data_IF_164166675897
#
_entry.id   IF_164166675897
#
_cell.length_a   1.000
_cell.length_b   1.000
_cell.length_c   1.000
_cell.angle_alpha   90.00
_cell.angle_beta   90.00
_cell.angle_gamma   90.00
#
_symmetry.space_group_name_H-M   'P 1'
#
loop_
_entity.id
_entity.type
_entity.pdbx_description
1 polymer ?
#
# COMPACT_ATOMS: atom_id res chain seq x y z
N UNK A 1 3.94 1.13 -12.65
CA UNK A 1 3.90 -0.51 -11.83
C UNK A 1 5.02 0.14 -10.57
N UNK A 2 5.18 -0.69 -9.85
CA UNK A 2 6.66 -0.50 -8.88
C UNK A 2 6.62 -1.92 -8.06
N UNK A 3 8.04 -2.67 -8.54
CA UNK A 3 8.08 -4.02 -7.65
C UNK A 3 8.50 -4.07 -6.59
N UNK A 4 8.15 -4.93 -5.49
CA UNK A 4 8.70 -5.06 -4.08
C UNK A 4 8.88 -6.47 -3.95
N UNK A 5 9.20 -6.71 -2.81
CA UNK A 5 9.83 -8.46 -2.69
C UNK A 5 7.99 -9.76 -2.45
N UNK A 6 7.23 -8.53 -2.02
CA UNK A 6 6.05 -9.34 -1.66
C UNK A 6 5.07 -8.96 -3.23
N UNK A 7 5.31 -8.70 -4.47
CA UNK A 7 5.13 -8.51 -5.73
C UNK A 7 4.78 -7.07 -6.74
N UNK A 8 4.09 -6.86 -7.53
CA UNK A 8 4.01 -5.76 -8.38
C UNK A 8 2.80 -4.91 -7.86
N UNK A 9 3.15 -3.37 -7.29
CA UNK A 9 2.37 -2.41 -7.04
C UNK A 9 1.64 -1.32 -7.97
N UNK A 10 0.33 -1.46 -8.46
CA UNK A 10 -0.36 -0.52 -9.07
C UNK A 10 -0.67 0.97 -8.13
N UNK A 11 -0.03 1.69 -7.92
CA UNK A 11 -0.71 3.34 -7.83
C UNK A 11 -1.25 4.47 -8.76
N UNK A 12 -1.03 5.98 -7.57
CA UNK A 12 -2.30 6.55 -8.26
C UNK A 12 -0.76 7.98 -8.63
N UNK A 13 -1.26 8.76 -8.96
CA UNK A 13 -0.77 9.73 -9.07
C UNK A 13 -1.64 11.02 -8.36
N UNK A 14 -1.14 11.69 -7.67
CA UNK A 14 -1.94 12.05 -7.12
C UNK A 14 -1.95 13.67 -7.01
N UNK A 15 -2.26 14.74 -6.36
CA UNK A 15 -1.98 16.23 -6.27
C UNK A 15 -2.34 16.12 -4.55
N UNK A 16 -0.84 16.65 -4.01
CA UNK A 16 -1.22 17.24 -2.67
C UNK A 16 -2.06 18.96 -2.63
N UNK A 17 -2.61 19.18 -1.42
CA UNK A 17 -2.93 20.21 -0.82
C UNK A 17 -2.47 21.44 -1.57
N UNK A 18 -0.78 21.83 -1.60
CA UNK A 18 -0.42 22.72 -2.41
C UNK A 18 0.12 22.18 -3.80
N UNK A 19 -0.67 21.42 -4.43
CA UNK A 19 -0.84 21.31 -5.75
C UNK A 19 0.21 20.87 -6.45
N UNK A 20 1.74 20.21 -5.65
CA UNK A 20 2.25 19.17 -5.75
C UNK A 20 1.99 17.66 -5.94
N UNK A 21 2.57 17.27 -7.15
CA UNK A 21 2.12 15.91 -7.93
C UNK A 21 2.93 14.59 -6.95
N UNK A 22 2.46 13.88 -6.60
CA UNK A 22 3.02 12.88 -6.21
C UNK A 22 2.77 11.01 -6.40
N UNK A 23 3.54 10.36 -6.58
CA UNK A 23 3.29 8.86 -6.61
C UNK A 23 2.45 8.47 -5.14
N UNK A 24 1.15 8.40 -5.12
CA UNK A 24 0.78 7.24 -3.86
C UNK A 24 0.11 5.80 -4.21
N UNK A 25 0.84 5.23 -3.27
CA UNK A 25 0.29 3.50 -3.36
C UNK A 25 -0.39 3.61 -1.73
N UNK A 26 -1.50 3.52 -1.65
CA UNK A 26 -2.78 2.92 -0.74
C UNK A 26 -3.11 1.42 -0.30
N UNK A 27 -3.59 1.42 0.81
CA UNK A 27 -3.72 -0.30 1.12
C UNK A 27 -2.64 -1.85 0.71
N UNK A 28 -1.47 -0.97 0.38
CA UNK A 28 -0.40 -2.35 0.39
C UNK A 28 -0.34 -3.12 1.49
N UNK A 29 -0.81 -4.60 1.66
CA UNK A 29 -0.89 -4.92 2.76
C UNK A 29 0.41 -5.69 2.96
N UNK A 30 0.96 -5.29 4.13
CA UNK A 30 2.69 -5.53 5.10
C UNK A 30 2.27 -6.71 5.63
N UNK A 31 1.25 -7.80 6.02
CA UNK A 31 1.09 -8.60 6.88
C UNK A 31 -0.01 -9.76 6.65
N UNK A 32 -0.31 -11.08 7.03
CA UNK A 32 -1.28 -11.71 7.04
C UNK A 32 -2.28 -11.16 7.92
N UNK A 33 -3.80 -10.76 7.50
CA UNK A 33 -5.46 -10.44 8.17
C UNK A 33 -4.46 -11.22 9.33
N UNK A 34 -4.84 -10.83 10.84
CA UNK A 34 -4.99 -11.08 12.37
C UNK A 34 -6.46 -11.75 12.28
N UNK A 35 -6.57 -12.57 11.82
CA UNK A 35 -8.08 -13.36 11.81
C UNK A 35 -7.81 -14.81 12.08
N UNK A 36 -8.68 -15.70 12.71
CA UNK A 36 -8.30 -17.24 13.08
C UNK A 36 -7.74 -16.98 14.63
N UNK A 37 -6.76 -17.94 13.85
CA UNK A 37 -5.68 -18.62 15.18
C UNK A 37 -4.68 -17.52 14.85
N UNK A 38 -4.48 -16.02 13.88
CA UNK A 38 -3.79 -15.38 14.21
C UNK A 38 -4.15 -14.25 14.91
N UNK A 39 -5.52 -13.83 15.65
CA UNK A 39 -6.25 -12.66 16.21
C UNK A 39 -5.78 -13.11 17.54
N UNK A 40 -5.09 -11.65 17.81
CA UNK A 40 -4.00 -11.26 19.13
C UNK A 40 -3.50 -11.97 19.31
N UNK A 41 -2.39 -12.60 18.29
CA UNK A 41 -0.87 -12.70 17.93
C UNK A 41 0.43 -11.66 18.20
#
# INVERSE_FOLDING_TARGET
FVTIRNGTLEGLTMNTRKGREIAAFKSIPYALPPIGLLRFE
#
